data_IF_903615883263
#
_entry.id   IF_903615883263
#
_cell.length_a   1.000
_cell.length_b   1.000
_cell.length_c   1.000
_cell.angle_alpha   90.00
_cell.angle_beta   90.00
_cell.angle_gamma   90.00
#
_symmetry.space_group_name_H-M   'P 1'
#
loop_
_entity.id
_entity.type
_entity.pdbx_description
1 polymer ?
#
# COMPACT_ATOMS: atom_id res chain seq x y z
N UNK A 1 19.74 -7.73 78.81
CA UNK A 1 19.41 -7.43 77.64
C UNK A 1 18.49 -6.89 76.98
N UNK A 2 18.08 -6.39 76.43
CA UNK A 2 17.25 -6.09 75.74
C UNK A 2 17.22 -6.01 74.22
N UNK A 3 16.23 -6.68 73.86
CA UNK A 3 15.73 -7.33 72.61
C UNK A 3 14.80 -6.53 71.74
N UNK A 4 14.77 -5.39 70.33
CA UNK A 4 13.80 -4.85 69.85
C UNK A 4 13.31 -5.82 68.93
N UNK A 5 11.66 -5.51 69.57
CA UNK A 5 10.79 -5.67 68.01
C UNK A 5 10.92 -4.70 67.24
N UNK A 6 11.04 -4.92 66.14
CA UNK A 6 11.19 -4.08 64.81
C UNK A 6 9.57 -4.62 64.15
N UNK A 7 8.49 -3.68 63.82
CA UNK A 7 7.23 -3.55 63.16
C UNK A 7 8.14 -3.40 61.86
N UNK A 8 8.28 -4.24 60.65
CA UNK A 8 8.53 -3.62 59.20
C UNK A 8 6.68 -3.76 58.75
N UNK A 9 6.59 -2.38 57.87
CA UNK A 9 5.85 -1.89 57.34
C UNK A 9 6.31 -1.99 56.19
N UNK A 10 5.20 -3.19 55.79
CA UNK A 10 5.01 -3.49 53.97
C UNK A 10 4.31 -2.35 53.84
N UNK A 11 4.75 -1.35 52.87
CA UNK A 11 4.09 -0.54 52.17
C UNK A 11 3.59 -1.10 50.71
N UNK A 12 2.44 -1.82 50.06
CA UNK A 12 1.92 -1.88 48.85
C UNK A 12 2.07 -1.15 48.36
N UNK A 13 2.77 -0.41 47.25
CA UNK A 13 2.90 -0.03 46.19
C UNK A 13 1.75 -0.38 45.13
N UNK A 14 0.74 0.22 45.33
CA UNK A 14 0.05 -0.34 44.31
C UNK A 14 0.39 0.92 43.23
N UNK A 15 1.00 0.03 42.08
CA UNK A 15 1.27 0.64 40.37
C UNK A 15 0.01 0.62 39.69
N UNK A 16 -0.78 1.86 39.68
CA UNK A 16 -1.62 1.88 38.51
C UNK A 16 -0.93 2.11 36.98
N UNK A 17 -1.35 1.77 36.92
CA UNK A 17 -0.66 1.80 34.93
C UNK A 17 -1.15 2.72 34.54
N UNK A 18 -0.06 3.75 34.38
CA UNK A 18 -0.45 4.96 33.38
C UNK A 18 -1.20 4.70 32.10
N UNK A 19 -2.80 4.79 32.14
CA UNK A 19 -3.13 4.85 31.28
C UNK A 19 -2.19 6.14 30.33
N UNK A 20 -1.90 5.78 28.91
CA UNK A 20 -0.64 6.86 28.10
C UNK A 20 -2.24 7.78 27.90
N UNK A 21 -1.72 9.34 28.28
CA UNK A 21 -3.26 10.05 27.74
C UNK A 21 -3.14 9.94 26.26
N UNK A 22 -4.32 9.55 25.74
CA UNK A 22 -4.72 9.45 23.97
C UNK A 22 -4.19 11.07 23.91
N UNK A 23 -3.27 11.08 22.88
CA UNK A 23 -2.76 12.55 22.36
C UNK A 23 -4.14 12.99 22.02
N UNK A 24 -4.57 14.71 22.15
CA UNK A 24 -5.76 15.18 21.58
C UNK A 24 -5.39 15.41 20.14
N UNK A 25 -5.68 14.58 18.83
CA UNK A 25 -5.45 15.04 17.64
C UNK A 25 -6.24 16.49 17.26
N UNK A 26 -7.28 16.59 17.64
CA UNK A 26 -8.17 18.21 17.72
C UNK A 26 -6.96 19.65 17.81
N UNK A 27 -6.75 19.20 19.20
CA UNK A 27 -5.39 20.25 19.69
C UNK A 27 -3.70 20.17 19.08
N UNK A 28 -3.67 19.11 18.51
CA UNK A 28 -2.42 18.88 17.85
C UNK A 28 -2.89 19.65 16.00
N UNK A 29 -3.88 19.24 15.90
CA UNK A 29 -4.91 19.88 13.98
C UNK A 29 -4.49 21.46 14.32
N UNK A 30 -5.41 22.12 15.40
CA UNK A 30 -5.52 23.17 15.45
C UNK A 30 -4.16 24.20 15.80
N UNK A 31 -3.15 23.37 16.58
CA UNK A 31 -1.58 24.12 16.79
C UNK A 31 -0.70 24.07 15.08
N UNK A 32 -0.62 22.84 14.36
CA UNK A 32 -0.26 22.70 13.53
C UNK A 32 -0.83 22.29 12.14
N UNK A 33 -2.09 22.67 11.98
CA UNK A 33 -2.50 22.04 10.66
C UNK A 33 -3.64 22.70 10.08
N UNK A 34 -4.22 23.19 10.82
CA UNK A 34 -5.26 24.21 10.48
C UNK A 34 -4.83 25.55 9.81
N UNK A 35 -4.02 26.36 9.78
CA UNK A 35 -3.87 27.30 9.32
C UNK A 35 -3.40 26.91 7.59
N UNK A 36 -3.35 26.28 7.32
CA UNK A 36 -2.86 25.99 6.15
C UNK A 36 -4.40 24.91 5.47
N UNK A 37 -4.91 23.88 5.97
CA UNK A 37 -6.10 23.10 5.55
C UNK A 37 -7.29 23.96 6.07
N UNK A 38 -7.45 24.69 6.95
CA UNK A 38 -9.08 25.34 6.81
C UNK A 38 -9.14 26.90 6.41
N UNK A 39 -7.95 27.32 5.46
CA UNK A 39 -7.75 28.18 4.84
C UNK A 39 -8.90 28.28 2.81
N UNK A 40 -9.11 28.84 2.56
CA UNK A 40 -9.62 28.35 0.90
C UNK A 40 -8.55 29.37 0.08
N UNK A 41 -8.06 28.71 -0.99
CA UNK A 41 -7.34 29.10 -1.91
C UNK A 41 -5.80 28.20 -1.52
N UNK A 42 -5.13 27.75 -0.53
CA UNK A 42 -4.41 27.29 -0.69
C UNK A 42 -4.11 25.61 -1.26
N UNK A 43 -2.86 25.10 -1.68
CA UNK A 43 -3.10 23.53 -2.95
C UNK A 43 -3.46 22.18 -1.49
N UNK A 44 -3.68 22.43 -0.12
CA UNK A 44 -3.74 21.54 0.95
C UNK A 44 -5.00 21.44 0.58
N UNK A 45 -5.92 20.40 0.50
CA UNK A 45 -7.10 19.72 1.02
C UNK A 45 -7.65 19.94 2.16
N UNK A 46 -9.02 20.49 2.03
CA UNK A 46 -9.79 21.31 3.19
C UNK A 46 -10.44 19.48 4.21
N UNK A 47 -10.80 19.94 5.15
CA UNK A 47 -11.25 19.27 6.33
C UNK A 47 -12.06 17.89 6.02
N UNK A 48 -13.41 18.48 5.07
CA UNK A 48 -13.96 17.45 4.36
C UNK A 48 -13.63 16.50 3.71
N UNK A 49 -12.22 16.60 2.74
CA UNK A 49 -11.83 15.98 1.85
C UNK A 49 -10.80 14.83 2.54
N UNK A 50 -10.30 15.70 3.79
CA UNK A 50 -9.38 14.49 4.63
C UNK A 50 -10.77 13.62 5.28
N UNK A 51 -11.72 13.93 5.68
CA UNK A 51 -12.62 13.42 6.66
C UNK A 51 -13.10 11.57 5.86
N UNK A 52 -12.52 11.51 4.08
CA UNK A 52 -13.38 10.89 3.84
C UNK A 52 -11.97 9.84 3.48
N UNK A 53 -11.33 9.91 3.93
CA UNK A 53 -9.94 9.66 3.98
C UNK A 53 -9.64 8.37 5.16
N UNK A 54 -9.03 7.07 5.13
CA UNK A 54 -8.69 6.12 6.03
C UNK A 54 -7.49 6.88 7.01
N UNK A 55 -7.71 7.14 8.18
CA UNK A 55 -6.41 7.41 9.08
C UNK A 55 -5.09 6.45 9.06
N UNK A 56 -5.10 5.04 8.19
CA UNK A 56 -3.81 4.81 7.56
C UNK A 56 -3.47 5.46 6.31
N UNK A 57 -4.19 6.22 5.63
CA UNK A 57 -3.95 7.10 4.68
C UNK A 57 -3.45 8.25 4.70
N UNK A 58 -4.07 8.77 6.09
CA UNK A 58 -3.48 10.26 6.86
C UNK A 58 -2.15 10.03 7.22
N UNK A 59 -2.02 9.01 8.08
CA UNK A 59 -0.65 8.44 8.86
C UNK A 59 0.47 8.13 7.65
N UNK A 60 0.42 7.65 6.19
CA UNK A 60 1.16 7.84 5.46
C UNK A 60 1.35 9.22 4.80
N UNK A 61 0.44 9.88 4.41
CA UNK A 61 0.93 11.21 4.57
C UNK A 61 2.08 11.51 5.54
N UNK A 62 1.93 12.15 6.37
CA UNK A 62 2.64 12.64 7.70
C UNK A 62 3.69 11.78 7.62
N UNK A 63 3.87 10.25 6.97
CA UNK A 63 5.32 9.75 7.35
C UNK A 63 5.97 10.06 6.23
N UNK A 64 5.66 9.34 5.37
CA UNK A 64 6.60 9.38 3.91
C UNK A 64 5.83 10.17 2.34
N UNK A 65 4.54 10.73 2.50
CA UNK A 65 3.81 11.16 1.48
C UNK A 65 3.92 12.89 1.82
N UNK A 66 3.18 14.07 1.23
CA UNK A 66 3.13 14.93 0.78
C UNK A 66 3.25 15.93 1.69
N UNK A 67 2.67 15.49 3.11
CA UNK A 67 2.88 15.96 4.04
C UNK A 67 3.85 15.33 5.05
N UNK A 68 5.38 15.01 4.77
CA UNK A 68 6.15 14.67 5.49
C UNK A 68 6.99 15.19 6.59
N UNK A 69 7.50 16.63 5.90
CA UNK A 69 8.12 17.34 6.48
C UNK A 69 7.10 17.99 7.73
N UNK A 70 5.51 17.96 7.75
CA UNK A 70 4.69 18.44 8.94
C UNK A 70 5.38 17.29 9.55
N UNK A 71 4.16 16.17 9.04
CA UNK A 71 4.56 14.90 10.33
C UNK A 71 6.03 14.48 10.60
N UNK A 72 7.07 14.55 10.22
CA UNK A 72 8.52 14.31 10.89
C UNK A 72 8.69 15.27 12.23
N UNK A 73 8.09 16.62 12.16
CA UNK A 73 8.14 17.19 12.88
C UNK A 73 7.18 16.50 14.34
N UNK A 74 6.56 15.76 14.35
CA UNK A 74 5.71 15.29 15.27
C UNK A 74 5.91 13.81 15.63
N UNK A 75 5.62 13.09 16.77
CA UNK A 75 5.78 11.80 17.26
C UNK A 75 5.23 11.01 16.65
N UNK A 76 5.31 9.72 16.63
CA UNK A 76 4.59 8.33 16.16
C UNK A 76 2.97 8.32 16.75
N UNK A 77 3.00 9.21 18.12
CA UNK A 77 1.44 8.91 18.51
C UNK A 77 0.74 10.34 18.33
N UNK A 78 1.30 11.54 17.85
CA UNK A 78 0.87 11.99 17.66
C UNK A 78 0.42 12.34 15.57
N UNK A 79 1.39 11.87 15.39
CA UNK A 79 0.66 11.35 14.12
C UNK A 79 -0.70 10.56 13.63
N UNK A 80 -0.23 9.41 15.10
CA UNK A 80 -1.66 8.55 15.07
C UNK A 80 -2.82 9.36 15.76
N UNK A 81 -2.79 10.54 16.36
CA UNK A 81 -4.35 10.76 16.62
C UNK A 81 -4.22 12.13 16.08
N UNK A 82 -3.26 12.72 15.03
CA UNK A 82 -4.04 13.69 13.80
C UNK A 82 -4.64 13.01 12.78
N UNK A 83 -4.40 11.41 12.64
CA UNK A 83 -5.35 10.92 11.54
C UNK A 83 -5.69 10.58 12.11
N UNK A 84 -6.50 9.81 13.09
CA UNK A 84 -7.85 9.42 13.70
C UNK A 84 -8.66 10.78 14.16
N UNK A 85 -7.82 11.74 14.35
CA UNK A 85 -8.69 13.12 14.15
C UNK A 85 -9.54 13.66 13.08
N UNK A 86 -8.26 13.62 11.78
CA UNK A 86 -8.97 13.85 10.69
C UNK A 86 -10.07 13.20 9.83
N UNK A 87 -9.90 11.80 10.30
CA UNK A 87 -10.29 11.12 9.41
C UNK A 87 -11.96 10.74 9.83
N UNK A 88 -12.02 10.77 11.43
CA UNK A 88 -12.86 10.32 12.44
C UNK A 88 -13.46 8.80 12.35
N UNK A 89 -11.73 8.42 12.17
CA UNK A 89 -11.92 6.81 12.05
C UNK A 89 -10.83 6.16 12.38
N UNK A 90 -10.97 4.64 13.28
CA UNK A 90 -10.22 4.18 14.13
C UNK A 90 -9.07 3.67 13.16
N UNK A 91 -7.84 3.14 13.22
CA UNK A 91 -7.30 2.33 12.31
C UNK A 91 -7.82 0.75 12.41
N UNK A 92 -7.37 0.24 11.64
CA UNK A 92 -8.11 -0.67 11.03
C UNK A 92 -9.31 -1.12 10.96
N UNK A 93 -10.61 -0.23 11.05
CA UNK A 93 -12.06 -0.91 11.19
C UNK A 93 -12.35 -0.26 10.00
N UNK A 94 -11.88 0.85 9.12
CA UNK A 94 -12.33 0.38 7.43
C UNK A 94 -12.66 -0.59 7.01
N UNK A 95 -13.33 -1.46 6.30
CA UNK A 95 -13.63 -2.39 5.47
C UNK A 95 -12.77 -2.26 4.59
N UNK A 96 -11.88 -3.16 4.55
CA UNK A 96 -10.51 -2.72 2.97
C UNK A 96 -11.41 -3.19 1.78
N UNK A 97 -10.43 -2.59 1.14
CA UNK A 97 -11.54 -2.41 -0.69
C UNK A 97 -12.02 -4.01 -0.80
N UNK A 98 -13.49 -4.44 -1.51
CA UNK A 98 -13.97 -4.85 -1.71
C UNK A 98 -13.79 -5.94 -3.12
N UNK A 99 -12.71 -6.51 -2.47
CA UNK A 99 -12.00 -7.30 -3.83
C UNK A 99 -12.85 -8.25 -4.37
N UNK A 100 -13.61 -8.83 -3.99
CA UNK A 100 -15.22 -9.67 -4.42
C UNK A 100 -15.82 -8.61 -5.85
N UNK A 101 -16.43 -7.55 -5.48
CA UNK A 101 -16.83 -6.68 -6.71
C UNK A 101 -15.76 -6.28 -7.82
N UNK A 102 -14.71 -6.56 -7.78
CA UNK A 102 -13.71 -6.53 -8.86
C UNK A 102 -13.01 -7.61 -9.07
N UNK A 103 -13.59 -8.93 -9.07
CA UNK A 103 -13.13 -10.41 -9.47
C UNK A 103 -13.53 -10.89 -10.45
N UNK A 104 -12.28 -11.09 -10.97
CA UNK A 104 -12.64 -11.45 -12.16
C UNK A 104 -13.92 -13.14 -11.94
N UNK A 105 -14.38 -12.73 -12.78
CA UNK A 105 -15.88 -14.48 -13.02
C UNK A 105 -14.49 -15.81 -13.23
N UNK A 106 -13.60 -15.50 -14.52
CA UNK A 106 -13.25 -16.68 -15.07
C UNK A 106 -11.88 -16.77 -14.48
N UNK A 107 -11.53 -17.73 -14.33
CA UNK A 107 -9.93 -18.16 -14.29
C UNK A 107 -9.41 -19.05 -14.85
N UNK A 108 -9.01 -18.41 -16.54
CA UNK A 108 -8.10 -19.59 -17.23
C UNK A 108 -6.40 -19.61 -16.37
N UNK A 109 -6.18 -21.01 -16.89
CA UNK A 109 -4.85 -21.25 -15.81
C UNK A 109 -3.79 -20.45 -16.76
N UNK A 110 -2.71 -20.18 -15.65
CA UNK A 110 -1.60 -19.57 -16.01
C UNK A 110 -0.62 -20.36 -16.18
N UNK A 111 -0.10 -20.26 -17.31
CA UNK A 111 0.52 -21.28 -17.72
C UNK A 111 1.53 -20.36 -18.86
N UNK A 112 3.52 -20.80 -18.61
CA UNK A 112 4.41 -20.20 -19.47
C UNK A 112 3.86 -18.62 -20.13
N UNK A 113 3.74 -17.64 -18.82
CA UNK A 113 3.92 -16.04 -18.83
C UNK A 113 4.79 -15.77 -19.77
N UNK A 114 5.87 -15.88 -20.24
CA UNK A 114 6.83 -15.52 -21.23
C UNK A 114 7.06 -16.04 -22.57
N UNK A 115 5.99 -17.11 -22.71
CA UNK A 115 5.68 -17.42 -24.30
C UNK A 115 5.20 -16.43 -25.18
N UNK A 116 4.99 -15.42 -24.64
CA UNK A 116 3.99 -14.43 -25.27
C UNK A 116 4.94 -13.03 -25.14
N UNK A 117 4.69 -12.01 -26.06
CA UNK A 117 5.26 -10.50 -26.00
C UNK A 117 4.97 -10.32 -24.05
N UNK A 118 5.79 -9.82 -23.27
CA UNK A 118 5.79 -9.46 -21.83
C UNK A 118 6.67 -8.48 -21.60
N UNK A 119 6.71 -8.04 -20.58
CA UNK A 119 6.95 -6.94 -19.69
C UNK A 119 7.34 -7.25 -18.21
N UNK A 120 8.47 -7.74 -17.89
CA UNK A 120 8.64 -8.22 -16.98
C UNK A 120 9.53 -7.50 -15.79
N UNK A 121 8.69 -6.49 -15.18
CA UNK A 121 9.45 -5.60 -13.68
C UNK A 121 9.85 -4.07 -14.31
N UNK A 122 10.72 -3.54 -14.70
CA UNK A 122 11.86 -2.36 -15.17
C UNK A 122 11.62 -2.43 -16.79
N UNK A 123 11.63 -3.19 -16.96
CA UNK A 123 12.52 -3.67 -18.74
C UNK A 123 12.21 -4.98 -18.82
N UNK A 124 12.11 -4.88 -19.98
CA UNK A 124 11.77 -6.91 -21.07
C UNK A 124 13.12 -7.02 -21.15
N UNK A 125 14.39 -6.62 -20.57
CA UNK A 125 15.75 -6.89 -20.91
C UNK A 125 16.72 -6.65 -19.78
N UNK A 126 17.19 -7.42 -19.29
CA UNK A 126 18.41 -6.81 -17.70
C UNK A 126 19.01 -5.99 -17.69
N UNK A 127 19.42 -5.17 -19.36
CA UNK A 127 20.16 -4.22 -20.02
C UNK A 127 19.53 -2.80 -19.07
N UNK A 128 17.97 -2.53 -19.00
CA UNK A 128 16.95 -1.80 -18.47
C UNK A 128 16.87 -0.44 -19.73
N UNK A 129 17.39 -1.28 -21.28
CA UNK A 129 17.14 -0.02 -22.13
C UNK A 129 15.23 0.15 -22.24
N UNK A 130 14.30 0.14 -21.22
CA UNK A 130 13.11 0.77 -21.02
C UNK A 130 12.68 0.06 -22.43
N UNK A 131 12.76 -0.65 -23.30
CA UNK A 131 12.59 -0.12 -24.82
C UNK A 131 12.14 -1.78 -25.38
N UNK A 132 10.70 -2.10 -25.76
CA UNK A 132 9.75 -3.09 -26.18
C UNK A 132 10.00 -3.10 -27.93
N UNK A 133 10.50 -3.69 -28.78
CA UNK A 133 10.29 -4.31 -29.93
C UNK A 133 9.25 -3.85 -30.87
N UNK A 134 9.06 -3.46 -31.71
CA UNK A 134 7.94 -3.08 -32.62
C UNK A 134 6.88 -4.69 -32.81
N UNK A 135 7.75 -6.04 -33.03
CA UNK A 135 6.98 -7.50 -33.05
C UNK A 135 6.29 -7.42 -31.26
N UNK A 136 6.99 -7.20 -30.84
CA UNK A 136 6.17 -7.04 -29.56
C UNK A 136 5.60 -6.24 -29.10
N UNK A 137 5.54 -4.99 -29.17
CA UNK A 137 4.60 -4.53 -29.01
C UNK A 137 3.30 -4.59 -29.67
N UNK A 138 3.29 -4.74 -31.02
CA UNK A 138 2.21 -4.98 -31.72
C UNK A 138 1.50 -3.90 -31.96
N UNK A 139 2.09 -2.93 -32.28
CA UNK A 139 1.80 -1.12 -31.77
C UNK A 139 2.54 -0.51 -32.92
N UNK A 140 2.00 0.17 -34.16
CA UNK A 140 2.94 1.13 -34.55
C UNK A 140 2.58 2.88 -34.62
N UNK A 141 3.29 3.30 -34.96
CA UNK A 141 3.21 5.09 -35.03
C UNK A 141 1.60 5.69 -35.80
N UNK A 142 1.65 4.87 -36.97
CA UNK A 142 0.06 4.77 -37.36
C UNK A 142 -1.26 4.69 -36.74
N UNK A 143 -1.21 3.73 -35.58
CA UNK A 143 -1.99 3.44 -35.52
C UNK A 143 -2.76 4.54 -33.77
N UNK A 144 -1.35 4.83 -33.11
CA UNK A 144 -1.20 5.56 -31.75
C UNK A 144 -2.18 6.57 -32.01
N UNK A 145 -2.63 7.18 -32.71
CA UNK A 145 -3.58 8.45 -32.49
C UNK A 145 -5.43 8.12 -32.70
N UNK A 146 -5.40 6.26 -33.12
CA UNK A 146 -6.36 6.00 -32.46
C UNK A 146 -6.92 5.32 -31.48
N UNK A 147 -5.88 5.60 -30.43
CA UNK A 147 -6.16 4.86 -29.26
C UNK A 147 -7.17 5.17 -27.96
N UNK A 148 -8.18 4.50 -27.61
CA UNK A 148 -9.19 4.83 -26.42
C UNK A 148 -8.76 4.28 -25.10
N UNK A 149 -9.12 4.85 -24.00
CA UNK A 149 -9.10 4.08 -22.84
C UNK A 149 -9.82 2.82 -23.32
N UNK A 150 -9.53 1.34 -22.78
CA UNK A 150 -10.23 0.47 -22.81
C UNK A 150 -10.73 -0.02 -21.59
N UNK A 151 -9.94 0.03 -20.56
CA UNK A 151 -10.51 0.66 -18.69
C UNK A 151 -9.27 0.92 -18.04
N UNK A 152 -10.10 1.31 -16.87
CA UNK A 152 -9.28 2.06 -15.82
C UNK A 152 -9.13 1.35 -14.17
N UNK A 153 -8.22 1.27 -13.80
CA UNK A 153 -8.07 0.55 -12.47
C UNK A 153 -7.87 1.64 -11.37
N UNK A 154 -8.44 2.08 -10.57
CA UNK A 154 -8.87 2.76 -9.03
C UNK A 154 -8.23 1.55 -7.86
N UNK A 155 -7.18 2.48 -7.66
CA UNK A 155 -6.41 1.27 -6.39
C UNK A 155 -7.18 1.82 -5.66
N UNK A 156 -8.01 1.32 -4.77
CA UNK A 156 -9.05 1.33 -3.35
C UNK A 156 -8.17 1.90 -2.38
N UNK A 157 -8.95 3.22 -2.10
CA UNK A 157 -8.22 4.11 -1.25
C UNK A 157 -7.26 4.99 -1.07
N UNK A 158 -6.51 4.82 -2.76
CA UNK A 158 -5.14 5.33 -2.71
C UNK A 158 -5.22 6.52 -3.52
N UNK A 159 -4.62 7.66 -3.59
CA UNK A 159 -4.60 8.80 -4.33
C UNK A 159 -3.29 8.44 -5.21
N UNK A 160 -2.31 7.41 -5.52
CA UNK A 160 -1.04 7.32 -6.02
C UNK A 160 -0.65 5.87 -6.15
N UNK A 161 -0.16 5.89 -7.51
CA UNK A 161 0.16 4.37 -7.90
C UNK A 161 1.82 5.04 -8.34
N UNK A 162 2.32 4.22 -7.68
CA UNK A 162 3.92 4.20 -7.89
C UNK A 162 4.81 2.95 -8.50
N UNK A 163 4.10 1.61 -8.30
CA UNK A 163 4.64 0.68 -8.60
C UNK A 163 4.22 0.78 -10.14
N UNK A 164 5.70 -0.02 -11.22
CA UNK A 164 5.60 0.11 -12.55
C UNK A 164 4.74 -1.49 -12.82
N UNK A 165 3.69 -1.45 -13.63
CA UNK A 165 3.24 -2.85 -13.74
C UNK A 165 3.81 -3.69 -14.63
N UNK A 166 3.75 -5.08 -14.19
CA UNK A 166 4.29 -6.46 -15.01
C UNK A 166 3.21 -6.73 -15.48
N UNK A 167 3.55 -6.78 -16.88
CA UNK A 167 2.33 -7.67 -18.09
C UNK A 167 2.91 -8.69 -18.70
N UNK A 168 2.48 -9.77 -18.19
CA UNK A 168 2.90 -11.05 -18.96
C UNK A 168 2.07 -12.51 -18.47
N UNK A 169 1.60 -13.45 -19.38
CA UNK A 169 0.30 -14.28 -19.50
C UNK A 169 -1.17 -13.43 -19.43
N UNK A 170 -0.88 -12.94 -20.54
CA UNK A 170 -2.61 -12.01 -20.44
C UNK A 170 -2.66 -11.55 -19.30
N UNK A 171 -1.81 -11.42 -18.22
CA UNK A 171 -2.03 -10.85 -16.80
C UNK A 171 -1.19 -9.08 -16.48
N UNK A 172 -1.95 -8.63 -15.32
CA UNK A 172 -0.91 -6.92 -14.94
C UNK A 172 -0.92 -7.68 -13.89
N UNK A 173 0.37 -7.42 -13.18
CA UNK A 173 0.99 -7.76 -11.64
C UNK A 173 1.04 -6.18 -11.14
N UNK A 174 0.79 -5.46 -9.96
CA UNK A 174 1.10 -3.88 -9.88
C UNK A 174 1.16 -3.88 -8.34
N UNK A 175 1.52 -3.27 -7.25
CA UNK A 175 2.00 -3.06 -6.25
C UNK A 175 0.85 -1.39 -5.91
N UNK A 176 0.91 -1.24 -4.81
CA UNK A 176 0.02 -0.37 -4.46
C UNK A 176 0.47 0.66 -2.91
N UNK A 177 0.17 1.85 -2.70
CA UNK A 177 0.51 2.56 -1.30
C UNK A 177 -0.51 1.92 -0.22
N UNK A 178 -0.95 1.54 -0.53
CA UNK A 178 -2.27 0.93 0.76
C UNK A 178 -1.76 -0.95 0.62
N UNK A 179 -0.42 -0.73 0.69
CA UNK A 179 0.20 -2.56 0.90
C UNK A 179 -0.54 -3.16 0.01
N UNK A 180 -1.14 -3.35 -1.17
CA UNK A 180 -1.46 -4.41 -2.07
C UNK A 180 -1.08 -4.62 -2.79
N UNK A 181 -0.65 -5.86 -3.27
CA UNK A 181 -0.44 -6.24 -4.94
C UNK A 181 -1.56 -6.93 -5.46
N UNK A 182 -2.14 -6.29 -6.60
CA UNK A 182 -3.00 -7.17 -7.67
C UNK A 182 -2.90 -7.98 -8.63
N UNK A 183 -3.03 -8.89 -9.25
CA UNK A 183 -2.99 -9.78 -10.19
C UNK A 183 -4.65 -9.21 -10.99
N UNK A 184 -4.20 -8.96 -12.21
CA UNK A 184 -5.47 -8.21 -12.95
C UNK A 184 -5.59 -8.84 -14.26
N UNK A 185 -6.52 -8.80 -14.69
CA UNK A 185 -6.60 -9.45 -16.37
C UNK A 185 -6.31 -8.17 -17.59
N UNK A 186 -5.35 -8.47 -17.85
CA UNK A 186 -4.86 -7.11 -19.09
C UNK A 186 -5.61 -6.83 -20.11
N UNK A 187 -7.03 -7.92 -20.13
CA UNK A 187 -7.73 -6.92 -21.58
C UNK A 187 -9.20 -6.45 -20.63
N UNK A 188 -9.51 -6.95 -19.39
CA UNK A 188 -10.48 -6.06 -19.30
C UNK A 188 -9.90 -5.22 -17.17
N UNK A 189 -9.24 -5.53 -16.70
CA UNK A 189 -8.98 -5.18 -15.25
C UNK A 189 -9.49 -5.52 -14.24
N UNK A 190 -10.19 -6.50 -14.28
CA UNK A 190 -10.57 -7.49 -13.47
C UNK A 190 -10.06 -7.69 -12.41
N UNK A 191 -9.66 -8.75 -11.05
CA UNK A 191 -9.03 -8.58 -10.02
C UNK A 191 -8.72 -10.24 -10.19
N UNK A 192 -7.83 -10.52 -11.17
CA UNK A 192 -7.96 -12.74 -10.31
C UNK A 192 -7.10 -12.97 -8.88
N UNK A 193 -6.25 -12.12 -8.25
CA UNK A 193 -6.29 -12.05 -6.66
C UNK A 193 -5.34 -10.65 -6.16
N UNK A 194 -5.84 -9.97 -4.86
CA UNK A 194 -4.88 -9.46 -4.46
C UNK A 194 -4.03 -9.91 -3.19
N UNK A 195 -2.69 -9.27 -2.76
CA UNK A 195 -2.18 -9.95 -1.60
C UNK A 195 -1.77 -8.49 -0.71
N UNK A 196 -2.10 -8.75 0.66
CA UNK A 196 -2.10 -7.86 1.80
C UNK A 196 -0.68 -7.91 2.03
N UNK A 197 0.83 -6.90 1.38
CA UNK A 197 1.78 -6.95 2.60
C UNK A 197 1.71 -6.26 3.74
N UNK A 198 3.01 -6.12 4.05
CA UNK A 198 3.25 -5.19 5.94
C UNK A 198 3.52 -3.59 5.58
N UNK A 199 3.75 -3.63 4.29
CA UNK A 199 4.02 -2.17 3.84
C UNK A 199 3.71 -1.83 2.41
N UNK A 200 3.62 -0.59 2.08
CA UNK A 200 4.11 0.12 0.77
C UNK A 200 4.52 -0.75 -0.29
N UNK A 201 3.65 -0.80 -1.25
CA UNK A 201 4.76 -1.62 -2.42
C UNK A 201 5.15 -0.72 -3.47
N UNK A 202 6.27 0.00 -3.74
CA UNK A 202 6.45 1.04 -4.57
C UNK A 202 7.33 0.32 -5.93
N UNK A 203 8.04 -0.70 -5.48
CA UNK A 203 8.58 -1.74 -6.18
C UNK A 203 7.64 -2.44 -8.00
N UNK A 204 8.27 -2.77 -9.00
CA UNK A 204 7.80 -3.54 -10.24
C UNK A 204 7.78 -5.03 -9.70
N UNK A 205 6.61 -6.08 -9.25
CA UNK A 205 6.56 -6.73 -9.14
C UNK A 205 7.23 -8.19 -10.38
N UNK A 206 8.25 -8.73 -9.87
CA UNK A 206 8.85 -9.37 -11.18
C UNK A 206 8.66 -10.66 -11.09
N UNK A 207 8.20 -11.39 -12.27
CA UNK A 207 7.84 -12.72 -12.26
C UNK A 207 9.11 -13.34 -12.79
N UNK A 208 9.60 -14.72 -12.02
CA UNK A 208 10.29 -16.09 -12.56
C UNK A 208 9.85 -17.07 -12.17
N UNK A 209 10.86 -18.07 -12.93
CA UNK A 209 10.74 -19.63 -12.35
C UNK A 209 10.83 -19.91 -10.91
N UNK A 210 9.99 -21.00 -10.43
CA UNK A 210 10.25 -21.88 -9.03
C UNK A 210 10.12 -23.27 -9.42
N UNK A 211 10.97 -23.98 -7.92
CA UNK A 211 10.87 -25.24 -8.10
C UNK A 211 9.24 -25.90 -8.59
N UNK A 212 9.53 -26.95 -9.54
CA UNK A 212 8.20 -27.40 -10.53
C UNK A 212 7.78 -26.34 -11.54
N UNK A 213 6.66 -26.46 -12.02
CA UNK A 213 5.88 -25.82 -13.27
C UNK A 213 5.19 -24.20 -12.50
N UNK A 214 5.76 -24.26 -11.02
CA UNK A 214 5.23 -22.87 -10.57
C UNK A 214 6.16 -21.24 -11.34
N UNK A 215 5.23 -20.26 -11.23
CA UNK A 215 6.07 -19.08 -11.50
C UNK A 215 5.69 -18.36 -10.19
N UNK A 216 6.91 -17.73 -9.76
CA UNK A 216 6.92 -16.57 -8.63
C UNK A 216 6.91 -15.24 -8.78
N UNK A 217 5.68 -14.83 -7.87
CA UNK A 217 5.92 -13.20 -8.00
C UNK A 217 6.87 -12.61 -7.35
N UNK A 218 7.44 -11.69 -7.15
CA UNK A 218 8.54 -11.36 -6.18
C UNK A 218 8.41 -9.77 -6.40
N UNK A 219 8.63 -8.98 -4.74
CA UNK A 219 8.32 -8.03 -4.82
C UNK A 219 8.99 -7.65 -3.17
N UNK A 220 9.09 -6.26 -2.92
CA UNK A 220 9.52 -5.87 -1.66
C UNK A 220 8.74 -4.72 -0.80
N UNK A 221 8.73 -4.78 -0.05
CA UNK A 221 7.57 -3.44 0.71
C UNK A 221 8.95 -2.76 1.31
N UNK A 222 8.11 -1.12 2.07
CA UNK A 222 8.65 -0.43 2.68
C UNK A 222 9.26 -0.73 4.07
N UNK A 223 9.05 -1.81 4.85
CA UNK A 223 9.78 -2.55 6.02
C UNK A 223 10.82 -3.25 5.41
N UNK A 224 11.26 -2.95 4.36
CA UNK A 224 12.49 -4.29 3.75
C UNK A 224 12.19 -5.56 4.04
N UNK A 225 10.67 -5.91 3.96
CA UNK A 225 10.00 -7.55 3.35
C UNK A 225 10.64 -7.68 2.04
N UNK A 226 10.81 -8.93 1.92
CA UNK A 226 10.73 -9.79 0.33
C UNK A 226 9.54 -10.62 -0.04
N UNK A 227 9.20 -10.77 -0.78
CA UNK A 227 7.90 -11.68 -1.16
C UNK A 227 8.10 -12.66 -2.19
N UNK A 228 7.60 -13.63 -2.04
CA UNK A 228 7.02 -14.53 -3.17
C UNK A 228 5.63 -14.97 -2.99
N UNK A 229 4.96 -14.65 -3.88
CA UNK A 229 3.67 -15.27 -4.08
C UNK A 229 3.65 -15.96 -5.29
N UNK A 230 2.67 -17.06 -5.61
CA UNK A 230 2.30 -17.74 -6.60
C UNK A 230 2.10 -16.90 -7.53
N UNK A 231 2.69 -16.60 -8.71
CA UNK A 231 1.83 -15.92 -10.02
C UNK A 231 0.52 -15.84 -10.45
N UNK A 232 0.00 -17.16 -10.36
CA UNK A 232 -1.38 -17.98 -10.52
C UNK A 232 -2.13 -17.31 -9.63
N UNK A 233 -1.87 -17.67 -8.30
CA UNK A 233 -3.35 -17.61 -7.14
C UNK A 233 -3.13 -16.26 -5.85
N UNK A 234 -1.69 -15.78 -6.29
CA UNK A 234 -1.24 -14.88 -5.02
C UNK A 234 -0.98 -15.59 -3.62
N UNK A 235 -1.13 -16.70 -3.87
CA UNK A 235 -0.86 -17.05 -2.49
C UNK A 235 0.46 -16.88 -2.06
N UNK A 236 0.94 -16.96 -0.88
CA UNK A 236 2.21 -16.78 -0.28
C UNK A 236 2.99 -17.78 -0.38
N UNK A 237 3.98 -18.10 -1.02
CA UNK A 237 5.11 -18.97 -1.26
C UNK A 237 6.41 -18.93 -0.34
N UNK A 238 6.82 -17.66 0.07
CA UNK A 238 7.77 -17.56 1.43
C UNK A 238 7.57 -15.81 1.24
N UNK A 239 8.07 -15.22 2.99
CA UNK A 239 8.19 -13.81 3.09
C UNK A 239 9.97 -14.13 4.10
#
# INVERSE_FOLDING_TARGET
MTGRCGVGVLALVVGFPAAGFAQDGGALYRSHCASCHDVSATRAPGRDSLSRLTPERIMFALDTGVMQAQGLARTPAERRALAIYLSGKSFGTEPGPDIARMACKEHPAFSSPFSTPNWNGWSTVPTNTRFQRAEAAGLDAARVPRLTLKWAFAFPGDISAYSQPTVAGGRVFVGSVGRRVFSLDAKTGCVYWSFLADASVRTAVTLGPMTGSTTGAFFGDLSANMYAVDAATGKLLWR
#
